data_IF_053932807405
#
_entry.id   IF_053932807405
#
_cell.length_a   1.000
_cell.length_b   1.000
_cell.length_c   1.000
_cell.angle_alpha   90.00
_cell.angle_beta   90.00
_cell.angle_gamma   90.00
#
_symmetry.space_group_name_H-M   'P 1'
#
loop_
_entity.id
_entity.type
_entity.pdbx_description
1 polymer ?
#
# COMPACT_ATOMS: atom_id res chain seq x y z
N UNK A 1 18.84 3.79 0.46
CA UNK A 1 17.55 4.11 0.17
C UNK A 1 16.53 3.85 -1.22
N UNK A 2 17.10 3.90 -2.23
CA UNK A 2 16.17 3.85 -3.24
C UNK A 2 16.07 2.14 -3.41
N UNK A 3 17.14 1.18 -3.52
CA UNK A 3 16.90 -0.18 -3.22
C UNK A 3 15.80 -0.55 -2.03
N UNK A 4 15.97 0.32 -1.32
CA UNK A 4 15.14 -0.48 -0.05
C UNK A 4 13.39 -0.40 -0.55
N UNK A 5 13.41 0.45 -1.04
CA UNK A 5 11.69 0.65 -1.54
C UNK A 5 11.24 -0.68 -2.73
N UNK A 6 12.74 -0.93 -3.20
CA UNK A 6 12.57 -2.08 -4.70
C UNK A 6 12.45 -3.43 -3.93
N UNK A 7 12.35 -3.15 -2.57
CA UNK A 7 12.37 -4.52 -1.88
C UNK A 7 10.83 -5.11 -1.76
N UNK A 8 10.84 -6.54 -1.97
CA UNK A 8 9.72 -6.86 -2.28
C UNK A 8 8.77 -8.10 -1.51
N UNK A 9 7.31 -7.65 -0.82
CA UNK A 9 6.68 -8.85 -0.14
C UNK A 9 5.78 -8.93 -0.52
N UNK A 10 5.53 -10.68 0.26
CA UNK A 10 3.72 -11.21 -0.68
C UNK A 10 2.68 -10.36 -0.05
N UNK A 11 1.97 -9.73 -0.60
CA UNK A 11 0.21 -8.96 -0.31
C UNK A 11 -0.56 -10.09 0.21
N UNK A 12 -1.25 -10.65 0.92
CA UNK A 12 -1.77 -11.93 0.85
C UNK A 12 -3.19 -11.94 0.44
N UNK A 13 -3.90 -10.79 0.44
CA UNK A 13 -4.94 -9.80 -0.12
C UNK A 13 -5.00 -9.68 -1.63
N UNK A 14 -3.71 -9.45 -2.01
CA UNK A 14 -3.89 -9.41 -3.67
C UNK A 14 -3.09 -10.72 -4.01
N UNK A 15 -2.27 -11.38 -3.10
CA UNK A 15 -1.79 -12.96 -3.80
C UNK A 15 -0.29 -13.21 -4.72
N UNK A 16 0.00 -11.89 -4.43
CA UNK A 16 0.94 -11.37 -5.30
C UNK A 16 2.45 -11.08 -4.29
N UNK A 17 3.28 -10.88 -5.07
CA UNK A 17 4.72 -9.53 -4.52
C UNK A 17 4.50 -8.73 -4.73
N UNK A 18 4.89 -7.72 -3.89
CA UNK A 18 4.86 -6.24 -4.45
C UNK A 18 5.78 -5.21 -3.35
N UNK A 19 6.25 -4.57 -4.31
CA UNK A 19 7.48 -3.72 -3.66
C UNK A 19 6.72 -2.58 -2.57
N UNK A 20 7.69 -2.06 -1.79
CA UNK A 20 7.56 -0.91 -0.65
C UNK A 20 6.85 0.34 -1.32
N UNK A 21 7.55 0.92 -2.42
CA UNK A 21 7.19 1.62 -3.57
C UNK A 21 5.68 1.43 -3.77
N UNK A 22 5.33 -0.21 -4.34
CA UNK A 22 3.63 0.10 -4.35
C UNK A 22 2.98 -0.03 -3.40
N UNK A 23 3.53 -0.27 -2.25
CA UNK A 23 2.87 -0.31 -0.94
C UNK A 23 2.16 1.29 -0.71
N UNK A 24 3.44 2.10 -0.74
CA UNK A 24 2.97 3.87 -0.50
C UNK A 24 2.08 4.37 -1.67
N UNK A 25 2.35 3.86 -2.36
CA UNK A 25 1.47 4.29 -3.53
C UNK A 25 0.20 3.69 -3.59
N UNK A 26 -0.31 2.66 -2.96
CA UNK A 26 -1.51 1.96 -2.36
C UNK A 26 -2.23 2.57 -1.43
N UNK A 27 -1.53 3.19 -0.25
CA UNK A 27 -2.18 3.39 0.40
C UNK A 27 -2.29 5.34 0.14
N UNK A 28 -1.43 5.76 -0.59
CA UNK A 28 -1.93 7.64 -0.91
C UNK A 28 -2.68 7.27 -1.70
N UNK A 29 -3.65 6.15 -2.85
CA UNK A 29 -4.76 6.49 -3.01
C UNK A 29 -5.99 5.90 -2.29
N UNK A 30 -5.48 5.43 -1.25
CA UNK A 30 -6.67 5.25 0.18
C UNK A 30 -6.86 6.98 0.57
N UNK A 31 -5.76 7.39 0.76
CA UNK A 31 -6.11 8.74 1.53
C UNK A 31 -6.68 9.96 0.32
N UNK A 32 -6.87 9.60 -1.04
CA UNK A 32 -6.98 10.66 -2.35
C UNK A 32 -8.57 9.96 -2.06
N UNK A 33 -8.79 8.79 -1.88
CA UNK A 33 -10.35 8.69 -1.73
C UNK A 33 -11.04 8.83 -0.65
N UNK A 34 -10.66 9.00 0.63
CA UNK A 34 -10.87 9.37 1.76
C UNK A 34 -11.21 11.55 1.45
N UNK A 35 -10.33 11.95 0.54
CA UNK A 35 -10.44 13.13 -0.03
C UNK A 35 -11.42 13.66 -0.69
N UNK A 36 -11.72 12.69 -1.64
CA UNK A 36 -12.33 12.98 -2.67
C UNK A 36 -14.35 11.93 -2.83
N UNK A 37 -14.13 10.97 -2.04
CA UNK A 37 -15.06 9.97 -2.24
C UNK A 37 -16.34 9.95 -0.50
N UNK A 38 -15.21 10.47 0.59
CA UNK A 38 -15.28 10.71 1.96
C UNK A 38 -15.29 9.11 2.42
N UNK A 39 -14.82 8.04 1.70
CA UNK A 39 -14.26 6.78 1.86
C UNK A 39 -13.90 6.40 3.43
N UNK A 40 -13.93 6.10 4.36
CA UNK A 40 -13.59 5.69 5.66
C UNK A 40 -12.33 4.98 5.43
N UNK A 41 -10.96 5.75 5.84
CA UNK A 41 -9.79 5.31 5.64
C UNK A 41 -9.46 4.30 6.87
N UNK A 42 -9.24 2.96 5.88
CA UNK A 42 -8.78 1.78 6.80
C UNK A 42 -7.13 1.52 6.69
N UNK A 43 -6.12 1.59 7.72
CA UNK A 43 -4.89 1.93 7.50
C UNK A 43 -4.32 0.36 7.62
N UNK A 44 -3.16 0.49 6.49
CA UNK A 44 -2.46 -0.94 5.72
C UNK A 44 -2.13 -1.35 7.29
N UNK A 45 -2.54 -2.57 7.79
CA UNK A 45 -1.93 -3.27 8.45
C UNK A 45 -1.05 -4.06 7.81
N UNK A 46 0.81 -4.09 8.28
CA UNK A 46 1.46 -5.13 7.60
C UNK A 46 1.39 -6.31 8.28
N UNK A 47 1.37 -7.31 7.50
CA UNK A 47 0.08 -8.57 7.93
C UNK A 47 0.84 -10.04 8.21
N UNK A 48 2.52 -9.62 7.38
CA UNK A 48 3.49 -10.59 6.77
C UNK A 48 3.27 -12.19 7.53
#
# INVERSE_FOLDING_TARGET
MREELSTTVHHRTLKRKVCYEELIHLEALKLVRLCLEDTPYKPFHPWW
#
